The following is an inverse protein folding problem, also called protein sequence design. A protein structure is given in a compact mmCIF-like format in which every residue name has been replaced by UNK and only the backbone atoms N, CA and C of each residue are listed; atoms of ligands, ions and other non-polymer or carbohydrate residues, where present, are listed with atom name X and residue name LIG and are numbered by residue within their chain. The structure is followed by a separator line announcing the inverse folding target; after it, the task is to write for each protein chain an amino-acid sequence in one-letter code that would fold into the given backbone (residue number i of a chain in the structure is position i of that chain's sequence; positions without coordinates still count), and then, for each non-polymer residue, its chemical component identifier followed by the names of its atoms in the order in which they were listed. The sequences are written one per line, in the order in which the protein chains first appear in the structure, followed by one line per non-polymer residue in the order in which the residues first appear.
data_IF_932886419625
#
_entry.id   IF_932886419625
#
_cell.length_a   1.000
_cell.length_b   1.000
_cell.length_c   1.000
_cell.angle_alpha   90.00
_cell.angle_beta   90.00
_cell.angle_gamma   90.00
#
_symmetry.space_group_name_H-M   'P 1'
#
loop_
_entity.id
_entity.type
_entity.pdbx_description
1 polymer ?
#
# COMPACT_ATOMS: atom_id res chain seq x y z
N UNK A 1 -19.09 -23.54 -10.35
CA UNK A 1 -18.94 -22.82 -9.12
C UNK A 1 -17.78 -21.32 -9.02
N UNK A 2 -18.16 -20.63 -9.04
CA UNK A 2 -17.25 -19.29 -9.79
C UNK A 2 -16.21 -19.05 -8.90
N UNK A 3 -15.17 -18.90 -9.69
CA UNK A 3 -13.62 -18.67 -8.41
C UNK A 3 -14.16 -17.65 -7.91
N UNK A 4 -14.14 -17.35 -6.65
CA UNK A 4 -13.36 -16.31 -5.80
C UNK A 4 -11.63 -16.62 -6.01
N UNK A 5 -11.58 -15.33 -7.01
CA UNK A 5 -9.88 -14.91 -6.53
C UNK A 5 -9.95 -13.88 -5.19
N UNK A 6 -9.35 -14.51 -3.90
CA UNK A 6 -9.67 -13.99 -2.53
C UNK A 6 -7.92 -13.31 -2.84
N UNK A 7 -7.25 -12.51 -3.02
CA UNK A 7 -5.63 -12.37 -2.93
C UNK A 7 -5.04 -10.97 -3.07
N UNK A 8 -6.26 -10.09 -3.49
CA UNK A 8 -5.62 -8.75 -4.09
C UNK A 8 -6.44 -7.55 -3.10
N UNK A 9 -7.39 -7.81 -2.47
CA UNK A 9 -8.22 -6.71 -1.86
C UNK A 9 -7.77 -7.09 0.12
N UNK A 10 -7.55 -8.36 0.68
CA UNK A 10 -7.47 -8.27 1.82
C UNK A 10 -6.33 -7.96 2.45
N UNK A 11 -5.00 -8.42 2.10
CA UNK A 11 -3.89 -7.60 2.19
C UNK A 11 -3.96 -6.28 2.48
N UNK A 12 -3.89 -5.37 1.48
CA UNK A 12 -3.85 -3.89 1.60
C UNK A 12 -4.88 -3.55 2.79
N UNK A 13 -5.84 -4.02 3.00
CA UNK A 13 -6.55 -4.03 4.20
C UNK A 13 -5.97 -3.97 5.69
N UNK A 14 -5.50 -4.62 5.64
CA UNK A 14 -5.14 -5.02 7.07
C UNK A 14 -3.80 -4.01 7.36
N UNK A 15 -3.01 -3.81 6.33
CA UNK A 15 -1.45 -2.91 6.23
C UNK A 15 -2.04 -1.18 6.87
N UNK A 16 -3.31 -1.02 5.98
CA UNK A 16 -3.88 0.04 6.00
C UNK A 16 -4.56 0.24 7.27
N UNK A 17 -5.04 -0.48 8.01
CA UNK A 17 -5.53 -0.02 9.23
C UNK A 17 -4.13 -0.31 10.63
N UNK A 18 -3.18 -0.60 9.99
CA UNK A 18 -2.21 -0.65 11.09
C UNK A 18 -1.29 0.18 11.10
N UNK A 19 -1.40 1.68 10.13
CA UNK A 19 -0.61 3.19 10.19
C UNK A 19 -0.95 3.39 11.99
N UNK A 20 -2.77 4.17 12.12
CA UNK A 20 -3.03 4.61 12.98
C UNK A 20 -3.20 3.35 14.10
N UNK A 21 -3.18 2.24 14.17
CA UNK A 21 -2.60 1.57 15.09
C UNK A 21 -1.57 1.33 15.43
N UNK A 22 -0.12 1.69 14.61
CA UNK A 22 1.06 1.87 14.93
C UNK A 22 1.70 3.18 15.02
N UNK A 23 0.80 4.47 14.92
CA UNK A 23 1.10 5.95 15.71
C UNK A 23 0.12 5.74 16.78
N UNK A 24 -1.09 5.54 17.24
CA UNK A 24 -1.97 5.87 18.01
C UNK A 24 -1.99 4.94 19.06
N UNK A 25 -1.24 3.42 19.09
CA UNK A 25 -1.23 2.04 19.62
C UNK A 25 -0.19 1.61 20.58
N UNK A 26 0.91 2.51 21.16
CA UNK A 26 1.40 2.29 22.08
C UNK A 26 2.82 1.43 22.24
N UNK A 27 2.98 1.15 21.19
CA UNK A 27 4.45 0.28 20.43
C UNK A 27 5.35 1.06 20.12
N UNK A 28 6.69 0.57 20.93
CA UNK A 28 7.54 2.11 20.99
C UNK A 28 8.60 1.70 19.61
N UNK A 29 7.86 2.06 18.42
CA UNK A 29 8.69 2.33 17.07
C UNK A 29 9.32 3.98 16.97
N UNK A 30 8.38 4.61 17.34
CA UNK A 30 8.72 6.14 17.20
C UNK A 30 8.53 6.89 18.58
N UNK A 31 9.09 7.39 19.47
CA UNK A 31 9.28 8.61 20.45
C UNK A 31 8.74 10.03 19.99
N UNK A 32 9.11 10.05 18.40
CA UNK A 32 9.19 11.40 17.63
C UNK A 32 7.16 11.61 17.42
N UNK A 33 6.64 10.74 17.23
CA UNK A 33 5.03 11.13 17.58
C UNK A 33 4.86 11.29 18.46
N UNK A 34 4.75 11.29 19.95
CA UNK A 34 4.90 11.46 20.86
C UNK A 34 4.56 13.53 21.71
N UNK A 35 5.98 13.63 21.01
CA UNK A 35 6.51 15.25 20.83
C UNK A 35 5.58 15.66 20.02
N UNK A 36 4.97 15.10 18.73
CA UNK A 36 3.68 16.34 17.88
C UNK A 36 2.71 16.03 18.29
N UNK A 37 2.34 15.35 19.28
CA UNK A 37 0.65 15.22 19.93
C UNK A 37 0.70 16.32 21.09
N UNK A 38 1.91 16.78 21.66
CA UNK A 38 2.15 17.61 22.28
C UNK A 38 1.76 19.13 21.60
N UNK A 39 2.06 19.46 20.50
CA UNK A 39 2.22 20.76 19.85
C UNK A 39 1.05 20.72 18.85
N UNK A 40 0.41 19.63 18.78
CA UNK A 40 -0.86 19.24 17.65
C UNK A 40 -1.69 18.76 18.79
N UNK A 41 -2.70 19.22 18.53
CA UNK A 41 -3.90 18.83 18.82
C UNK A 41 -3.94 17.16 18.45
N UNK A 42 -4.32 16.45 20.04
CA UNK A 42 -4.25 14.71 19.40
C UNK A 42 -5.71 14.35 18.34
N UNK A 43 -5.97 15.15 18.34
CA UNK A 43 -7.63 14.62 17.49
C UNK A 43 -7.17 15.48 15.53
N UNK A 44 -6.24 16.35 15.94
CA UNK A 44 -6.02 16.73 14.29
C UNK A 44 -4.67 15.83 13.93
N UNK A 45 -3.88 14.69 14.67
CA UNK A 45 -3.05 13.89 14.24
C UNK A 45 -3.68 13.03 13.77
N UNK A 46 -4.52 12.72 14.27
CA UNK A 46 -5.23 11.20 13.86
C UNK A 46 -6.14 11.92 13.05
N UNK A 47 -6.45 12.61 12.19
CA UNK A 47 -7.47 13.53 10.55
C UNK A 47 -6.56 13.29 10.17
N UNK A 48 -5.14 13.68 10.48
CA UNK A 48 -3.80 14.20 9.42
C UNK A 48 -3.46 12.37 8.80
N UNK A 49 -3.25 11.45 9.73
CA UNK A 49 -2.62 10.34 9.98
C UNK A 49 -4.13 9.82 9.23
N UNK A 50 -5.29 9.49 9.51
CA UNK A 50 -6.54 8.93 8.72
C UNK A 50 -6.25 9.42 7.11
N UNK A 51 -6.14 10.97 6.52
CA UNK A 51 -6.21 10.98 5.23
C UNK A 51 -4.45 10.67 4.07
N UNK A 52 -3.52 10.25 5.16
CA UNK A 52 -2.55 9.19 4.98
C UNK A 52 -2.97 7.97 4.61
N UNK A 53 -3.84 7.28 5.72
CA UNK A 53 -3.77 5.94 5.10
C UNK A 53 -4.79 5.60 3.81
N UNK A 54 -5.76 6.68 3.91
CA UNK A 54 -7.09 6.36 2.47
C UNK A 54 -6.05 6.92 1.21
N UNK A 55 -5.13 7.83 1.55
CA UNK A 55 -4.24 8.25 0.17
C UNK A 55 -3.49 6.96 -0.47
N UNK A 56 -2.55 6.47 0.95
CA UNK A 56 -2.12 5.07 0.60
C UNK A 56 -3.11 3.80 0.01
N UNK A 57 -4.03 4.14 1.08
CA UNK A 57 -4.93 2.57 0.42
C UNK A 57 -5.28 2.85 -0.64
N UNK A 58 -5.67 4.16 -1.43
CA UNK A 58 -6.14 3.88 -2.90
C UNK A 58 -5.30 3.69 -3.65
N UNK A 59 -3.57 4.56 -3.20
CA UNK A 59 -2.20 4.20 -4.12
C UNK A 59 -1.76 2.88 -4.21
N UNK A 60 -1.98 1.90 -2.78
CA UNK A 60 -1.56 0.79 -2.91
C UNK A 60 -2.64 -0.36 -3.69
N UNK A 61 -4.34 -0.03 -3.77
CA UNK A 61 -5.12 -0.49 -4.82
C UNK A 61 -4.76 -0.28 -6.22
N UNK A 62 -4.46 0.97 -6.71
CA UNK A 62 -4.19 1.62 -7.85
C UNK A 62 -3.38 0.82 -8.67
N UNK A 63 -1.81 0.85 -7.99
CA UNK A 63 -0.56 0.11 -7.78
C UNK A 63 -0.55 -1.23 -8.16
N UNK A 64 -1.42 -2.12 -7.53
CA UNK A 64 -2.39 -3.23 -7.03
C UNK A 64 -0.43 -4.10 -6.43
N UNK A 65 -0.19 -3.16 -5.54
CA UNK A 65 0.98 -3.35 -4.24
C UNK A 65 0.36 -5.38 -3.72
N UNK A 66 1.30 -5.89 -3.89
CA UNK A 66 1.35 -6.78 -3.40
C UNK A 66 1.56 -6.26 -1.48
N UNK A 67 1.10 -7.22 -0.25
CA UNK A 67 1.62 -7.29 0.84
C UNK A 67 2.86 -6.96 0.86
N UNK A 68 4.13 -7.09 0.84
CA UNK A 68 5.59 -7.12 0.75
C UNK A 68 5.81 -5.87 0.35
N UNK A 69 5.38 -5.30 -0.76
CA UNK A 69 5.63 -3.98 -1.27
C UNK A 69 4.67 -3.35 -0.73
N UNK A 70 3.49 -3.23 -0.21
CA UNK A 70 2.88 -2.39 0.99
C UNK A 70 4.08 -1.78 2.13
N UNK A 71 4.50 -3.41 2.82
CA UNK A 71 4.98 -3.01 4.16
C UNK A 71 6.46 -2.56 3.52
N UNK A 72 7.03 -2.30 2.61
CA UNK A 72 8.19 -1.48 2.26
C UNK A 72 7.98 -0.47 1.79
N UNK A 73 6.82 -0.02 1.60
CA UNK A 73 6.63 1.55 1.47
C UNK A 73 6.60 2.38 2.80
N UNK A 74 5.77 1.51 3.58
CA UNK A 74 5.00 1.97 5.14
C UNK A 74 6.77 1.95 6.02
N UNK A 75 7.31 1.38 5.51
CA UNK A 75 8.73 0.88 6.41
C UNK A 75 9.63 2.07 5.82
N UNK A 76 9.68 2.06 5.04
CA UNK A 76 10.37 3.49 4.12
C UNK A 76 9.76 4.90 4.80
N UNK A 77 8.36 4.86 4.75
CA UNK A 77 8.03 6.45 5.41
C UNK A 77 7.73 6.17 6.92
N UNK A 78 8.33 5.48 7.79
CA UNK A 78 8.60 5.56 9.39
C UNK A 78 9.68 5.91 9.73
N UNK A 79 11.12 5.62 8.43
CA UNK A 79 12.38 6.36 8.85
C UNK A 79 12.29 7.76 8.28
N UNK A 80 11.11 8.16 7.76
CA UNK A 80 10.73 9.73 7.84
C UNK A 80 10.88 10.65 8.83
N UNK A 81 10.56 11.90 9.37
CA UNK A 81 9.98 12.45 10.09
C UNK A 81 8.77 12.72 10.07
N UNK A 82 7.71 11.68 10.25
CA UNK A 82 6.53 11.79 10.10
C UNK A 82 5.53 12.98 10.76
N UNK A 83 6.13 13.37 12.15
CA UNK A 83 5.76 14.95 12.87
C UNK A 83 5.85 15.82 11.84
N UNK A 84 6.93 16.18 11.20
CA UNK A 84 7.25 16.97 10.72
C UNK A 84 6.23 16.85 9.66
N UNK A 85 5.91 15.62 8.28
CA UNK A 85 5.34 15.87 7.80
C UNK A 85 3.85 15.98 7.78
N UNK A 86 3.78 15.15 9.33
CA UNK A 86 2.17 15.54 9.25
C UNK A 86 1.65 16.83 9.55
N UNK A 87 2.63 18.14 10.14
CA UNK A 87 2.71 19.41 10.06
C UNK A 87 2.71 20.20 9.04
N UNK A 88 3.61 19.83 8.36
CA UNK A 88 3.33 20.19 7.15
C UNK A 88 1.96 20.31 6.09
N UNK A 89 1.98 18.69 5.97
CA UNK A 89 0.35 18.23 5.44
C UNK A 89 -0.72 19.23 5.71
N UNK A 90 -0.97 19.41 7.19
CA UNK A 90 -1.56 19.94 7.83
C UNK A 90 -2.02 21.54 7.61
N UNK A 91 -0.79 22.48 7.18
CA UNK A 91 -0.70 24.05 6.62
C UNK A 91 -0.81 23.77 5.41
N UNK A 92 -1.03 22.78 4.61
CA UNK A 92 -1.52 22.54 3.16
C UNK A 92 -2.85 22.48 2.91
N UNK A 93 -2.94 23.31 1.23
CA UNK A 93 -4.08 23.49 0.62
C UNK A 93 -4.96 22.30 0.57
N UNK A 94 -4.07 21.35 0.08
CA UNK A 94 -4.95 19.83 -0.22
C UNK A 94 -4.26 18.87 0.48
N UNK A 95 -4.61 17.86 1.35
CA UNK A 95 -4.31 17.50 2.24
C UNK A 95 -3.96 15.80 1.63
N UNK A 96 -5.10 15.49 1.31
CA UNK A 96 -5.24 14.36 0.43
C UNK A 96 -4.00 13.84 -1.15
N UNK A 97 -4.15 15.28 -1.58
CA UNK A 97 -3.09 15.44 -3.01
C UNK A 97 -1.18 15.26 -1.84
N UNK A 98 -1.55 15.98 -1.05
CA UNK A 98 0.05 16.56 0.01
C UNK A 98 0.55 14.93 -0.14
N UNK A 99 -0.29 13.72 1.06
CA UNK A 99 0.13 12.50 1.10
C UNK A 99 0.15 11.97 -0.13
N UNK A 100 -0.79 11.81 -0.98
CA UNK A 100 -0.46 11.06 -2.25
C UNK A 100 1.20 11.06 -3.22
N UNK A 101 1.64 12.86 -2.98
CA UNK A 101 2.96 12.97 -3.25
C UNK A 101 4.00 12.60 -2.55
N UNK A 102 3.71 12.22 -1.65
CA UNK A 102 4.50 11.29 -1.09
C UNK A 102 4.97 9.91 -0.67
N UNK A 103 3.77 8.96 -1.42
CA UNK A 103 4.20 7.70 -1.04
C UNK A 103 4.34 7.33 -2.86
N UNK A 104 3.59 8.03 -3.79
CA UNK A 104 3.57 7.92 -5.46
C UNK A 104 4.58 7.67 -5.66
N UNK A 105 6.24 8.48 -5.56
CA UNK A 105 7.47 7.85 -5.94
C UNK A 105 8.02 6.72 -5.24
N UNK A 106 7.56 6.73 -3.49
CA UNK A 106 8.48 5.56 -3.38
C UNK A 106 7.61 3.74 -4.03
N UNK A 107 6.13 3.97 -4.37
CA UNK A 107 5.51 2.84 -4.76
C UNK A 107 5.58 2.62 -5.88
N UNK A 108 6.35 3.98 -7.25
CA UNK A 108 6.50 4.11 -8.68
C UNK A 108 7.82 3.13 -8.33
N UNK A 109 9.07 3.68 -7.13
CA UNK A 109 10.33 3.19 -7.28
C UNK A 109 10.06 1.47 -7.17
N UNK A 110 9.34 0.90 -6.04
CA UNK A 110 9.23 -0.78 -5.81
C UNK A 110 8.57 -1.21 -7.63
N UNK A 111 7.47 -0.70 -7.73
CA UNK A 111 6.90 -0.94 -9.13
C UNK A 111 7.64 -1.46 -10.20
N UNK A 112 8.78 -0.47 -10.40
CA UNK A 112 9.44 -0.58 -11.30
C UNK A 112 10.73 -1.48 -11.51
N UNK A 113 11.31 -2.14 -9.78
CA UNK A 113 11.56 -3.54 -9.90
C UNK A 113 10.93 -5.01 -9.56
N UNK A 114 9.70 -4.42 -10.24
CA UNK A 114 8.90 -5.79 -10.52
C UNK A 114 9.66 -6.95 -11.33
N UNK A 115 9.45 -8.08 -11.64
CA UNK A 115 10.03 -9.01 -12.79
C UNK A 115 9.34 -8.55 -13.60
N UNK A 116 9.60 -8.58 -15.21
CA UNK A 116 9.01 -8.69 -16.04
C UNK A 116 8.48 -9.80 -16.69
N UNK A 117 6.90 -10.38 -16.33
CA UNK A 117 6.41 -11.79 -17.10
C UNK A 117 6.75 -11.69 -18.55
N UNK A 118 7.48 -12.56 -19.04
CA UNK A 118 7.30 -12.78 -20.60
C UNK A 118 6.15 -13.36 -21.05
N UNK A 119 5.52 -12.87 -22.03
CA UNK A 119 4.22 -13.67 -22.58
C UNK A 119 4.77 -14.95 -22.88
N UNK A 120 4.24 -16.02 -23.30
CA UNK A 120 4.47 -17.21 -23.45
C UNK A 120 4.27 -16.90 -25.41
N UNK A 121 4.81 -17.65 -26.20
CA UNK A 121 4.60 -17.75 -27.41
C UNK A 121 3.46 -18.31 -27.87
N UNK A 122 3.06 -18.27 -29.40
CA UNK A 122 1.38 -18.56 -29.79
C UNK A 122 1.68 -20.48 -29.26
N UNK A 123 2.92 -21.01 -30.10
CA UNK A 123 2.92 -22.67 -30.21
C UNK A 123 3.15 -22.88 -28.71
N UNK A 124 3.37 -21.88 -27.33
CA UNK A 124 3.50 -22.37 -26.26
C UNK A 124 2.06 -22.37 -25.61
N UNK A 125 1.40 -21.26 -25.93
CA UNK A 125 -0.36 -21.10 -25.42
C UNK A 125 -0.82 -22.29 -26.24
N UNK A 126 -0.99 -22.39 -27.87
CA UNK A 126 -1.33 -23.81 -28.45
C UNK A 126 -1.35 -24.91 -27.62
N UNK A 127 -0.05 -25.05 -27.35
CA UNK A 127 0.98 -26.31 -26.83
C UNK A 127 0.04 -26.57 -25.41
N UNK A 128 -0.07 -25.60 -24.64
CA UNK A 128 -1.20 -26.24 -23.58
C UNK A 128 -2.53 -26.06 -23.68
N UNK A 129 -2.95 -25.38 -24.26
CA UNK A 129 -4.69 -25.28 -24.48
C UNK A 129 -5.28 -26.90 -25.06
N UNK A 130 -4.41 -27.22 -26.08
CA UNK A 130 -4.11 -28.47 -26.45
C UNK A 130 -4.36 -29.50 -25.61
N UNK A 131 -3.40 -29.46 -24.40
CA UNK A 131 -3.29 -30.95 -23.48
C UNK A 131 -4.41 -30.08 -22.80
N UNK A 132 -4.72 -28.85 -22.46
CA UNK A 132 -6.33 -28.95 -20.96
C UNK A 132 -7.29 -29.36 -21.93
N UNK A 133 -7.41 -29.45 -23.18
CA UNK A 133 -8.72 -30.42 -24.16
C UNK A 133 -8.51 -31.81 -23.66
N UNK A 134 -7.36 -32.19 -24.06
CA UNK A 134 -6.94 -33.46 -24.05
C UNK A 134 -7.26 -34.49 -22.66
N UNK A 135 -7.10 -33.36 -21.82
CA UNK A 135 -7.64 -33.56 -20.60
C UNK A 135 -8.57 -34.14 -20.26
N UNK A 136 -9.90 -32.95 -20.34
CA UNK A 136 -11.00 -32.47 -20.24
C UNK A 136 -11.99 -33.53 -20.98
N UNK A 137 -11.16 -34.32 -22.25
CA UNK A 137 -11.93 -35.04 -23.38
C UNK A 137 -11.99 -36.41 -22.99
N UNK A 138 -10.55 -36.84 -21.82
CA UNK A 138 -10.18 -38.28 -21.22
C UNK A 138 -11.29 -38.43 -20.05
N UNK A 139 -12.18 -37.21 -19.62
CA UNK A 139 -13.24 -37.63 -18.56
C UNK A 139 -14.54 -37.79 -18.91
#
# INVERSE_FOLDING_TARGET
MGSLIPFVGTAAGGIIGGLLGAFAGGTAANAAVSAILDEFIEDDAKEMLKIVEEAFGELAFNYLLSEQEAKSVIDGFKEKDVPDFLRDMYASSDRPLFAKNEFEPMIINIAKNRNVISLPTDAQLLQKTAKIIDTLVAD
#
